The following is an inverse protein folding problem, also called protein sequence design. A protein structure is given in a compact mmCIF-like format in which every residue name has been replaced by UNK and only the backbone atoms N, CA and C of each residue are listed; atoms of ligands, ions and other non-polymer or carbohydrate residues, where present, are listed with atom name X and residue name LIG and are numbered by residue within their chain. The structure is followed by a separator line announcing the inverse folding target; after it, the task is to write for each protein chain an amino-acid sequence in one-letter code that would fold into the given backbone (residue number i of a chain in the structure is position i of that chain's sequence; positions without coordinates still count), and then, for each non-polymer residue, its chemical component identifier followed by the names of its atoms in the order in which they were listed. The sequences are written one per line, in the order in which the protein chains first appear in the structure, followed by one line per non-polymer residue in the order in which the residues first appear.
data_IF_438708681864
#
_entry.id   IF_438708681864
#
_cell.length_a   1.000
_cell.length_b   1.000
_cell.length_c   1.000
_cell.angle_alpha   90.00
_cell.angle_beta   90.00
_cell.angle_gamma   90.00
#
_symmetry.space_group_name_H-M   'P 1'
#
loop_
_entity.id
_entity.type
_entity.pdbx_description
1 polymer ?
#
# COMPACT_ATOMS: atom_id res chain seq x y z
N UNK A 1 1.88 -11.98 -19.18
CA UNK A 1 3.03 -11.72 -19.74
C UNK A 1 3.82 -10.27 -18.31
N UNK A 2 2.78 -9.33 -18.56
CA UNK A 2 2.91 -8.17 -17.16
C UNK A 2 2.92 -8.74 -15.64
N UNK A 3 2.11 -9.67 -15.83
CA UNK A 3 1.70 -10.22 -13.97
C UNK A 3 3.07 -11.21 -13.45
N UNK A 4 4.11 -11.32 -14.42
CA UNK A 4 5.05 -12.46 -13.61
C UNK A 4 5.94 -11.20 -12.97
N UNK A 5 6.12 -10.25 -13.74
CA UNK A 5 7.43 -9.21 -12.95
C UNK A 5 6.62 -8.58 -11.65
N UNK A 6 5.41 -8.01 -11.34
CA UNK A 6 4.25 -7.39 -10.46
C UNK A 6 4.64 -8.51 -9.55
N UNK A 7 4.36 -9.64 -9.78
CA UNK A 7 4.02 -10.88 -9.14
C UNK A 7 5.60 -11.50 -8.41
N UNK A 8 6.78 -11.01 -8.88
CA UNK A 8 7.95 -11.38 -8.69
C UNK A 8 8.77 -10.30 -7.63
N UNK A 9 8.63 -9.10 -7.74
CA UNK A 9 8.55 -8.08 -6.92
C UNK A 9 7.56 -7.81 -5.95
N UNK A 10 6.23 -8.05 -5.67
CA UNK A 10 5.64 -7.96 -4.43
C UNK A 10 5.86 -9.77 -3.93
N UNK A 11 6.97 -10.77 -4.10
CA UNK A 11 7.21 -11.87 -3.79
C UNK A 11 8.45 -11.22 -2.99
N UNK A 12 9.73 -10.40 -3.61
CA UNK A 12 10.43 -10.35 -2.71
C UNK A 12 10.65 -9.03 -1.85
N UNK A 13 9.29 -8.46 -2.45
CA UNK A 13 9.02 -6.98 -1.12
C UNK A 13 8.81 -8.09 0.45
N UNK A 14 9.69 -7.09 1.25
CA UNK A 14 10.05 -7.57 2.63
C UNK A 14 9.35 -5.99 3.90
N UNK A 15 9.28 -6.36 4.68
CA UNK A 15 8.72 -5.41 5.84
C UNK A 15 9.85 -4.26 5.87
N UNK A 16 10.99 -4.34 5.86
CA UNK A 16 11.94 -3.59 5.25
C UNK A 16 11.62 -2.41 4.66
N UNK A 17 11.21 -2.67 3.25
CA UNK A 17 11.51 -1.96 2.40
C UNK A 17 9.58 -1.24 2.05
N UNK A 18 9.16 -2.22 2.82
CA UNK A 18 7.68 -0.75 3.18
C UNK A 18 7.65 0.25 4.53
N UNK A 19 8.54 -0.10 5.12
CA UNK A 19 8.88 0.35 6.32
C UNK A 19 10.01 2.13 6.06
N UNK A 20 10.75 1.57 4.94
CA UNK A 20 12.16 2.70 4.41
C UNK A 20 10.81 2.95 3.48
N UNK A 21 9.69 2.90 2.64
CA UNK A 21 8.85 3.59 1.96
C UNK A 21 8.39 4.46 2.86
N UNK A 22 7.42 4.22 3.49
CA UNK A 22 6.46 4.95 4.75
C UNK A 22 7.38 5.75 5.17
N UNK A 23 8.51 5.73 5.81
CA UNK A 23 9.68 6.76 6.49
C UNK A 23 9.50 7.95 5.60
N UNK A 24 10.37 7.53 4.22
CA UNK A 24 10.30 8.28 3.11
C UNK A 24 9.47 9.30 3.07
N UNK A 25 7.84 9.16 3.32
CA UNK A 25 6.83 9.45 2.93
C UNK A 25 6.24 10.02 4.14
N UNK A 26 7.02 10.12 5.28
CA UNK A 26 7.02 10.98 6.60
C UNK A 26 5.99 10.08 7.58
N UNK A 27 5.69 8.79 7.35
CA UNK A 27 4.95 7.76 7.84
C UNK A 27 5.49 6.92 8.42
N UNK A 28 4.88 7.25 9.98
CA UNK A 28 5.98 5.93 10.43
C UNK A 28 4.88 5.25 11.37
N UNK A 29 5.14 3.68 10.61
CA UNK A 29 4.21 2.46 11.07
C UNK A 29 5.12 2.02 12.92
N UNK A 30 4.03 1.65 13.42
CA UNK A 30 4.14 0.91 14.45
C UNK A 30 4.39 -0.96 13.87
N UNK A 31 4.46 -1.72 14.55
CA UNK A 31 4.70 -2.56 14.66
C UNK A 31 3.29 -3.65 13.90
N UNK A 32 2.31 -3.49 14.16
CA UNK A 32 1.09 -3.93 14.07
C UNK A 32 0.58 -3.16 12.86
N UNK A 33 0.64 -1.96 12.30
CA UNK A 33 0.07 -1.30 11.12
C UNK A 33 1.10 -1.69 10.07
N UNK A 34 2.52 -1.74 10.45
CA UNK A 34 3.79 -2.44 9.14
C UNK A 34 3.14 -3.70 9.33
N UNK A 35 3.00 -4.84 9.44
CA UNK A 35 2.84 -6.29 9.47
C UNK A 35 1.24 -6.50 8.69
N UNK A 36 0.76 -5.49 8.82
CA UNK A 36 -0.97 -5.32 8.19
C UNK A 36 -0.88 -4.99 7.04
N UNK A 37 0.06 -3.65 6.80
CA UNK A 37 0.51 -2.98 5.49
C UNK A 37 0.69 -4.11 4.87
N UNK A 38 1.85 -4.82 4.85
CA UNK A 38 2.81 -6.19 4.35
C UNK A 38 1.14 -7.12 3.73
N UNK A 39 0.95 -7.79 4.73
CA UNK A 39 -0.39 -8.75 4.90
C UNK A 39 -0.86 -8.56 3.51
N UNK A 40 -1.53 -6.69 3.53
CA UNK A 40 -2.74 -6.38 2.86
C UNK A 40 -2.16 -6.80 1.22
N UNK A 41 -0.92 -5.64 1.16
CA UNK A 41 -0.49 -5.58 -0.03
C UNK A 41 0.00 -7.46 -0.99
N UNK A 42 0.51 -8.10 0.13
CA UNK A 42 0.98 -9.30 -0.54
C UNK A 42 -0.71 -10.26 -0.84
N UNK A 43 -1.32 -9.87 0.12
CA UNK A 43 -2.94 -10.86 -0.18
C UNK A 43 -4.22 -9.82 -1.26
N UNK A 44 -3.66 -8.96 -1.50
CA UNK A 44 -4.28 -8.18 -2.38
C UNK A 44 -3.85 -7.09 -3.61
N UNK A 45 -2.96 -7.78 -3.67
CA UNK A 45 -1.90 -6.62 -5.11
C UNK A 45 -2.81 -7.60 -6.50
N UNK A 46 -3.36 -8.92 -6.49
CA UNK A 46 -3.51 -9.23 -7.86
C UNK A 46 -5.20 -8.46 -7.75
N UNK A 47 -5.70 -8.31 -6.97
CA UNK A 47 -7.21 -7.38 -6.72
C UNK A 47 -7.05 -6.47 -6.90
N UNK A 48 -5.96 -5.35 -6.23
CA UNK A 48 -6.06 -4.06 -6.75
C UNK A 48 -5.48 -3.58 -8.28
N UNK A 49 -5.04 -4.48 -8.84
CA UNK A 49 -4.44 -4.08 -10.17
C UNK A 49 -5.66 -4.81 -11.46
N UNK A 50 -6.56 -5.51 -10.69
CA UNK A 50 -7.43 -6.15 -11.57
C UNK A 50 -8.28 -4.95 -11.57
N UNK A 51 -8.90 -4.28 -10.23
CA UNK A 51 -9.58 -3.02 -10.28
C UNK A 51 -9.38 -2.11 -10.27
N UNK A 52 -8.18 -1.61 -11.09
CA UNK A 52 -7.58 0.00 -12.00
C UNK A 52 -7.43 0.50 -10.26
N UNK A 53 -6.61 -0.24 -9.27
CA UNK A 53 -6.51 0.55 -8.08
C UNK A 53 -7.71 1.27 -7.39
N UNK A 54 -8.94 0.87 -7.68
CA UNK A 54 -10.07 1.19 -6.94
C UNK A 54 -10.22 0.15 -5.29
N UNK A 55 -9.48 1.08 -4.28
CA UNK A 55 -9.70 0.22 -3.01
C UNK A 55 -10.37 1.29 -2.06
N UNK A 56 -11.03 0.84 -1.31
CA UNK A 56 -11.90 1.53 -0.03
C UNK A 56 -10.72 1.66 1.25
N UNK A 57 -9.94 2.52 1.32
CA UNK A 57 -9.46 2.66 2.63
C UNK A 57 -9.98 2.94 3.85
N UNK A 58 -10.84 3.41 3.51
CA UNK A 58 -12.09 3.54 5.27
C UNK A 58 -12.16 2.46 5.95
N UNK A 59 -12.69 1.23 4.95
CA UNK A 59 -12.87 -0.15 5.81
C UNK A 59 -11.77 -0.52 6.92
N UNK A 60 -10.78 0.23 6.65
CA UNK A 60 -8.87 -0.34 7.08
C UNK A 60 -8.56 1.10 8.70
N UNK A 61 -9.68 1.76 8.59
CA UNK A 61 -9.18 2.99 9.54
C UNK A 61 -8.53 2.76 10.55
N UNK A 62 -9.87 1.75 11.11
CA UNK A 62 -9.05 0.93 12.34
C UNK A 62 -7.99 0.08 12.57
N UNK A 63 -7.24 0.03 11.57
CA UNK A 63 -5.76 -1.05 11.95
C UNK A 63 -4.54 0.46 11.74
N UNK A 64 -5.16 1.28 11.66
CA UNK A 64 -3.85 2.65 11.54
C UNK A 64 -4.32 3.49 12.90
N UNK A 65 -3.58 4.14 13.30
CA UNK A 65 -3.82 5.71 13.75
C UNK A 65 -4.32 6.41 13.02
N UNK A 66 -5.34 7.20 13.88
CA UNK A 66 -5.59 8.51 13.40
C UNK A 66 -4.65 9.39 12.56
N UNK A 67 -3.55 9.33 13.00
CA UNK A 67 -2.66 10.40 12.17
C UNK A 67 -2.13 9.85 11.20
N UNK A 68 -1.63 8.25 11.11
CA UNK A 68 -1.16 7.56 10.04
C UNK A 68 -1.80 7.16 9.33
N UNK A 69 -3.08 7.04 9.15
CA UNK A 69 -4.39 7.01 8.46
C UNK A 69 -4.78 7.82 7.63
N UNK A 70 -5.07 9.09 8.07
CA UNK A 70 -4.78 10.46 7.21
C UNK A 70 -3.18 10.52 6.33
N UNK A 71 -2.45 10.26 6.70
CA UNK A 71 -1.16 10.48 5.88
C UNK A 71 -0.98 9.39 5.06
N UNK A 72 -1.26 8.33 5.25
CA UNK A 72 -1.77 7.26 4.06
C UNK A 72 -2.46 7.38 3.25
N UNK A 73 -3.73 7.69 3.52
CA UNK A 73 -4.87 8.58 2.60
C UNK A 73 -5.11 9.05 1.73
N UNK A 74 -3.68 10.36 2.45
CA UNK A 74 -3.22 11.28 1.27
C UNK A 74 -1.87 10.95 0.45
N UNK A 75 -1.39 10.19 0.95
CA UNK A 75 -0.17 9.29 0.05
C UNK A 75 -1.19 9.14 -1.45
N UNK A 76 -1.85 7.49 -0.77
CA UNK A 76 -2.68 7.05 -1.78
C UNK A 76 -3.47 8.05 -2.82
N UNK A 77 -4.02 8.96 -2.35
CA UNK A 77 -4.91 10.01 -3.34
C UNK A 77 -3.68 10.47 -4.53
N UNK A 78 -2.49 10.62 -3.48
CA UNK A 78 -1.47 11.44 -4.67
C UNK A 78 -0.83 10.76 -5.98
N UNK A 79 -0.78 9.18 -5.25
CA UNK A 79 0.01 8.43 -6.08
C UNK A 79 -1.19 7.83 -6.90
N UNK A 80 -2.16 7.69 -6.63
CA UNK A 80 -3.14 7.58 -7.60
C UNK A 80 -4.07 8.67 -8.31
N UNK A 81 -3.79 10.13 -8.10
CA UNK A 81 -3.99 10.85 -9.13
C UNK A 81 -2.94 10.79 -10.42
N UNK A 82 -1.66 10.53 -10.03
CA UNK A 82 -0.04 10.65 -10.48
C UNK A 82 -0.18 9.31 -11.27
N UNK A 83 -0.76 8.41 -11.02
CA UNK A 83 -0.68 7.08 -11.83
C UNK A 83 -2.24 6.76 -12.74
N UNK A 84 -3.02 7.58 -12.53
CA UNK A 84 -4.28 7.19 -12.62
C UNK A 84 -3.95 6.32 -14.47
N UNK A 85 -3.43 7.10 -15.05
CA UNK A 85 -3.54 6.75 -16.45
C UNK A 85 -2.64 6.08 -17.11
N UNK A 86 -2.10 5.63 -15.95
CA UNK A 86 -1.01 4.25 -16.43
C UNK A 86 -1.80 2.80 -15.78
N UNK A 87 -2.99 3.03 -15.00
CA UNK A 87 -3.77 1.68 -14.29
C UNK A 87 -4.92 1.54 -15.31
#
# INVERSE_FOLDING_TARGET
MFNNIIESYINKLSLYDINNFAIKNNIYLNKDELEFVYSYIKNNYKTILNNKGNINLEQYKTKFSEENFVKINNLFNEYYKKYKNYL
#
